data_IF_746867671530
#
_entry.id   IF_746867671530
#
_cell.length_a   1.000
_cell.length_b   1.000
_cell.length_c   1.000
_cell.angle_alpha   90.00
_cell.angle_beta   90.00
_cell.angle_gamma   90.00
#
_symmetry.space_group_name_H-M   'P 1'
#
loop_
_entity.id
_entity.type
_entity.pdbx_description
1 polymer ?
#
# COMPACT_ATOMS: atom_id res chain seq x y z
N UNK A 1 -6.27 -13.03 3.15
CA UNK A 1 -5.14 -12.10 3.42
C UNK A 1 -6.32 -10.56 2.96
N UNK A 2 -5.84 -9.67 4.20
CA UNK A 2 -7.01 -8.57 4.61
C UNK A 2 -5.82 -7.57 4.07
N UNK A 3 -6.63 -6.48 3.11
CA UNK A 3 -5.94 -5.00 2.81
C UNK A 3 -6.39 -4.16 3.97
N UNK A 4 -5.06 -3.28 4.63
CA UNK A 4 -5.57 -2.29 5.25
C UNK A 4 -6.00 -0.92 4.52
N UNK A 5 -6.68 -1.03 3.35
CA UNK A 5 -7.71 -0.31 2.43
C UNK A 5 -8.82 -1.12 1.77
N UNK A 6 -9.74 -0.39 1.82
CA UNK A 6 -10.64 -1.02 1.10
C UNK A 6 -10.85 -1.31 -0.45
N UNK A 7 -10.06 0.33 -0.68
CA UNK A 7 -9.54 0.44 -2.13
C UNK A 7 -8.14 0.41 -2.50
N UNK A 8 -7.81 0.49 -3.48
CA UNK A 8 -5.68 0.77 -3.68
C UNK A 8 -5.93 2.36 -3.83
N UNK A 9 -4.74 2.40 -3.32
CA UNK A 9 -4.71 4.04 -3.66
C UNK A 9 -3.72 4.12 -5.44
N UNK A 10 -4.48 4.94 -5.89
CA UNK A 10 -3.85 4.89 -7.61
C UNK A 10 -3.28 5.99 -8.10
N UNK A 11 -1.78 5.43 -8.54
CA UNK A 11 -0.84 6.50 -9.22
C UNK A 11 -0.28 6.44 -10.39
N UNK A 12 -1.09 7.48 -11.11
CA UNK A 12 -0.83 7.51 -12.74
C UNK A 12 -0.11 8.35 -12.90
N UNK A 13 0.30 8.26 -13.88
CA UNK A 13 1.42 9.81 -14.64
C UNK A 13 1.01 9.50 -16.28
N UNK A 14 1.23 10.64 -17.08
CA UNK A 14 0.86 10.78 -18.11
C UNK A 14 2.42 10.95 -18.70
N UNK A 15 2.27 12.10 -19.88
CA UNK A 15 3.58 12.44 -20.85
C UNK A 15 4.08 13.88 -20.15
N UNK A 16 3.08 14.60 -19.39
CA UNK A 16 3.98 14.84 -18.69
C UNK A 16 4.83 15.20 -16.93
N UNK A 17 6.57 15.59 -17.97
CA UNK A 17 7.17 15.03 -17.17
C UNK A 17 7.48 14.99 -15.29
N UNK A 18 7.48 13.79 -15.17
CA UNK A 18 7.62 13.74 -13.33
C UNK A 18 6.41 13.82 -12.87
N UNK A 19 5.06 14.54 -13.35
CA UNK A 19 3.92 14.81 -12.83
C UNK A 19 3.26 13.45 -12.69
N UNK A 20 2.97 13.30 -11.26
CA UNK A 20 1.81 11.48 -11.20
C UNK A 20 0.75 12.80 -10.43
N UNK A 21 -0.32 11.64 -10.81
CA UNK A 21 -1.68 12.05 -10.09
C UNK A 21 -1.81 10.70 -8.50
N UNK A 22 -2.08 10.77 -7.82
CA UNK A 22 -2.65 10.09 -6.68
C UNK A 22 -3.92 10.59 -6.36
N UNK A 23 -4.62 9.19 -6.48
CA UNK A 23 -6.04 9.10 -6.18
C UNK A 23 -6.11 7.78 -4.50
N UNK A 24 -6.93 8.56 -3.94
CA UNK A 24 -7.36 7.53 -2.92
C UNK A 24 -9.17 7.88 -2.49
N UNK A 25 -9.85 6.50 -2.44
CA UNK A 25 -11.13 7.02 -1.87
C UNK A 25 -12.01 7.62 -2.79
N UNK A 26 -12.33 8.97 -2.53
CA UNK A 26 -12.82 10.21 -3.35
C UNK A 26 -12.14 11.04 -3.68
N UNK A 27 -10.45 11.71 -3.21
CA UNK A 27 -10.07 12.34 -3.32
C UNK A 27 -8.63 11.92 -4.08
N UNK A 28 -8.17 13.11 -4.77
CA UNK A 28 -6.78 13.62 -5.40
C UNK A 28 -5.86 14.58 -5.34
N UNK A 29 -4.61 14.23 -5.55
CA UNK A 29 -3.86 15.13 -5.04
C UNK A 29 -2.63 14.84 -6.44
N UNK A 30 -2.06 16.24 -6.55
CA UNK A 30 -0.90 15.81 -7.73
C UNK A 30 0.44 15.45 -6.61
N UNK A 31 1.86 14.88 -7.16
CA UNK A 31 2.90 15.06 -6.63
C UNK A 31 4.02 15.62 -8.36
N UNK A 32 4.82 16.12 -8.00
CA UNK A 32 5.68 16.31 -9.12
C UNK A 32 7.07 16.50 -8.46
N UNK A 33 8.39 16.38 -9.25
CA UNK A 33 9.50 16.05 -8.73
C UNK A 33 10.20 17.45 -9.02
N UNK A 34 11.11 18.41 -8.43
CA UNK A 34 11.31 19.41 -8.04
C UNK A 34 12.22 20.09 -9.61
N UNK A 35 12.24 20.90 -9.91
CA UNK A 35 13.32 21.53 -11.26
C UNK A 35 14.38 20.90 -10.78
N UNK A 36 15.32 20.76 -10.54
CA UNK A 36 16.53 20.23 -10.16
C UNK A 36 16.72 18.66 -11.07
N UNK A 37 15.72 18.18 -11.01
CA UNK A 37 15.21 16.59 -11.23
C UNK A 37 14.32 16.54 -12.58
N UNK A 38 14.05 17.71 -12.87
CA UNK A 38 12.67 17.79 -14.24
C UNK A 38 11.75 18.03 -13.89
N UNK A 39 11.18 17.98 -13.04
CA UNK A 39 9.76 18.32 -12.81
C UNK A 39 9.51 20.03 -12.48
N UNK A 40 8.44 20.27 -12.11
CA UNK A 40 8.15 21.89 -11.77
C UNK A 40 8.08 22.13 -10.33
N UNK A 41 8.33 21.84 -9.53
CA UNK A 41 8.09 21.63 -8.00
C UNK A 41 6.77 22.15 -7.67
N UNK A 42 5.52 21.33 -8.49
CA UNK A 42 4.32 22.07 -8.17
C UNK A 42 3.29 21.25 -7.48
N UNK A 43 4.08 20.00 -7.01
CA UNK A 43 3.33 18.99 -5.85
C UNK A 43 4.87 18.72 -4.81
N UNK A 44 4.59 18.21 -3.98
CA UNK A 44 5.32 17.31 -3.26
C UNK A 44 6.15 16.16 -4.05
N UNK A 45 7.50 16.17 -3.50
CA UNK A 45 8.16 14.79 -4.05
C UNK A 45 7.86 13.73 -3.54
N UNK A 46 8.32 12.28 -3.38
CA UNK A 46 8.46 11.35 -2.88
C UNK A 46 8.89 11.00 -1.78
N UNK A 47 9.82 12.00 -1.75
CA UNK A 47 10.58 11.62 -0.16
C UNK A 47 9.51 12.56 0.61
N UNK A 48 9.53 13.57 0.26
CA UNK A 48 8.58 14.66 1.00
C UNK A 48 7.37 14.17 1.36
N UNK A 49 6.26 13.44 0.86
CA UNK A 49 5.29 12.34 0.81
C UNK A 49 5.72 11.42 2.11
N UNK A 50 6.85 10.76 1.79
CA UNK A 50 6.76 9.84 2.93
C UNK A 50 7.39 10.35 4.38
N UNK A 51 8.10 11.48 4.50
CA UNK A 51 8.30 12.11 5.62
C UNK A 51 6.69 12.52 5.96
N UNK A 52 6.16 13.00 5.33
CA UNK A 52 5.23 13.73 5.66
C UNK A 52 3.91 12.94 6.07
N UNK A 53 3.51 11.27 5.47
CA UNK A 53 2.99 10.41 5.99
C UNK A 53 3.57 10.05 7.41
N UNK A 54 4.86 10.28 7.67
CA UNK A 54 5.49 9.69 9.01
C UNK A 54 4.73 10.79 9.78
N UNK A 55 4.91 12.04 9.73
CA UNK A 55 4.74 13.48 10.70
C UNK A 55 3.56 13.44 11.27
N UNK A 56 2.98 13.33 9.87
CA UNK A 56 1.05 13.44 10.17
C UNK A 56 0.57 12.41 11.23
N UNK A 57 1.57 11.00 11.27
CA UNK A 57 0.92 9.88 11.59
C UNK A 57 1.94 10.09 13.12
N UNK A 58 2.65 10.99 13.11
CA UNK A 58 3.64 11.01 14.37
C UNK A 58 2.66 12.07 15.39
N UNK A 59 2.80 13.39 15.01
CA UNK A 59 1.70 14.17 15.33
C UNK A 59 0.49 13.62 15.84
N UNK A 60 -0.18 13.33 15.03
CA UNK A 60 -1.72 12.77 15.42
C UNK A 60 -1.61 11.53 16.72
N UNK A 61 -0.44 10.72 17.14
CA UNK A 61 -0.38 9.94 18.49
C UNK A 61 -0.35 10.52 19.78
N UNK A 62 0.83 11.96 18.65
CA UNK A 62 1.36 12.71 20.19
C UNK A 62 -0.11 13.36 20.42
N UNK A 63 -0.66 14.39 19.94
CA UNK A 63 -2.03 14.79 19.90
C UNK A 63 -2.93 13.77 21.05
N UNK A 64 -3.21 12.43 20.80
CA UNK A 64 -4.21 11.68 20.98
C UNK A 64 -3.83 11.21 22.70
N UNK A 65 -2.25 11.24 22.56
CA UNK A 65 -1.67 10.95 24.13
C UNK A 65 -1.85 12.26 24.91
N UNK A 66 -1.61 13.10 24.52
CA UNK A 66 -1.65 14.75 25.44
C UNK A 66 -2.54 15.29 25.47
N UNK A 67 -3.49 14.61 25.09
CA UNK A 67 -5.68 14.98 25.66
C UNK A 67 -6.10 13.53 26.32
N UNK A 68 -5.39 12.32 25.64
CA UNK A 68 -5.83 11.66 27.07
C UNK A 68 -5.11 12.09 28.79
N UNK A 69 -4.13 12.24 28.38
CA UNK A 69 -3.19 12.53 29.94
C UNK A 69 -3.78 13.97 30.92
N UNK A 70 -4.74 15.16 29.76
CA UNK A 70 -5.13 15.98 30.25
C UNK A 70 -3.84 17.35 30.24
N UNK A 71 -3.02 17.13 29.41
CA UNK A 71 -1.85 17.62 29.29
C UNK A 71 -2.41 18.96 28.82
N UNK A 72 -1.76 20.51 29.60
CA UNK A 72 -2.26 21.65 28.78
C UNK A 72 -0.84 22.13 27.53
N UNK A 73 -1.11 21.39 26.51
CA UNK A 73 -0.15 21.44 25.72
C UNK A 73 -0.70 21.66 23.79
N UNK A 74 -1.04 23.06 23.56
CA UNK A 74 -1.92 23.51 22.74
C UNK A 74 -1.27 23.50 21.66
N UNK A 75 -0.10 23.56 21.26
CA UNK A 75 0.69 23.26 19.90
C UNK A 75 1.73 22.62 20.06
N UNK A 76 2.21 21.70 19.05
CA UNK A 76 2.97 20.44 18.98
C UNK A 76 3.87 20.62 17.18
N UNK A 77 4.90 20.77 16.92
CA UNK A 77 5.18 20.59 15.36
C UNK A 77 6.01 19.51 15.48
N UNK A 78 6.42 19.10 14.47
CA UNK A 78 7.77 18.20 13.98
C UNK A 78 7.98 18.68 12.92
N UNK A 79 9.77 18.63 12.55
CA UNK A 79 10.50 18.46 11.43
C UNK A 79 10.83 17.56 11.04
N UNK A 80 10.99 17.03 9.68
CA UNK A 80 11.69 15.38 9.79
C UNK A 80 12.36 15.44 8.56
N UNK A 81 13.41 14.89 8.54
CA UNK A 81 14.74 15.24 7.35
C UNK A 81 15.19 13.37 7.49
N UNK A 82 15.32 13.04 6.33
CA UNK A 82 15.71 11.62 6.20
C UNK A 82 17.54 11.45 5.26
N UNK A 83 18.49 11.06 5.79
CA UNK A 83 19.93 11.09 4.78
C UNK A 83 19.95 8.76 5.21
N UNK A 84 20.89 8.81 4.44
CA UNK A 84 21.29 6.81 4.16
C UNK A 84 23.17 7.10 4.83
N UNK A 85 23.18 6.17 5.33
CA UNK A 85 24.55 5.88 6.32
C UNK A 85 24.64 4.48 5.21
N UNK A 86 26.23 4.51 4.96
CA UNK A 86 26.85 3.28 4.73
C UNK A 86 27.26 2.22 6.36
N UNK A 87 26.79 1.25 6.28
CA UNK A 87 27.22 -0.29 7.11
C UNK A 87 28.04 -0.75 6.59
N UNK A 88 28.92 -1.15 6.14
CA UNK A 88 29.81 -2.02 5.19
C UNK A 88 29.05 -2.28 3.97
N UNK A 89 28.51 -3.05 2.79
CA UNK A 89 27.87 -3.11 2.29
C UNK A 89 26.26 -2.67 2.16
N UNK A 90 25.55 -2.36 3.85
CA UNK A 90 24.70 -2.13 3.31
C UNK A 90 24.05 -0.62 3.77
N UNK A 91 23.25 -0.01 2.76
CA UNK A 91 22.64 1.26 2.80
C UNK A 91 21.69 1.20 3.84
N UNK A 92 21.73 1.88 5.26
CA UNK A 92 21.06 1.85 6.16
C UNK A 92 19.95 3.58 5.57
N UNK A 93 18.63 3.59 6.19
CA UNK A 93 17.99 4.83 5.64
C UNK A 93 17.93 5.68 7.50
N UNK A 94 18.17 6.36 7.40
CA UNK A 94 17.79 7.23 8.52
C UNK A 94 16.60 8.64 8.56
N UNK A 95 16.11 8.57 9.73
CA UNK A 95 14.90 9.24 9.43
C UNK A 95 14.99 9.92 10.82
N UNK A 96 15.13 11.30 11.20
CA UNK A 96 15.19 11.97 12.51
C UNK A 96 13.88 13.06 12.11
N UNK A 97 13.54 13.47 13.31
CA UNK A 97 12.17 14.07 13.73
C UNK A 97 12.16 14.95 15.36
N UNK A 98 12.01 16.15 14.79
CA UNK A 98 12.36 17.11 15.81
C UNK A 98 11.54 17.66 16.14
N UNK A 99 11.31 17.46 17.68
CA UNK A 99 9.94 17.90 18.03
C UNK A 99 10.06 18.89 18.77
N UNK A 100 8.85 19.89 18.44
CA UNK A 100 9.19 21.45 18.72
C UNK A 100 7.88 21.87 19.54
N UNK A 101 8.10 22.29 20.69
CA UNK A 101 6.75 22.51 21.93
C UNK A 101 6.91 23.95 21.82
N UNK A 102 5.92 24.90 20.88
CA UNK A 102 5.62 26.28 21.70
C UNK A 102 4.75 26.40 22.55
N UNK A 103 4.30 25.57 23.70
CA UNK A 103 4.25 26.31 25.04
C UNK A 103 5.68 25.32 25.88
N UNK A 104 5.62 26.00 27.23
CA UNK A 104 6.33 25.17 28.10
C UNK A 104 6.17 24.15 27.95
N UNK A 105 6.96 23.26 28.37
CA UNK A 105 6.62 21.56 28.98
C UNK A 105 7.49 21.32 30.03
N UNK A 106 7.25 20.40 30.65
CA UNK A 106 8.53 19.55 31.83
C UNK A 106 9.47 18.62 31.22
N UNK A 107 10.04 18.62 31.57
CA UNK A 107 11.23 17.54 31.35
C UNK A 107 10.83 15.91 31.32
N UNK A 108 9.67 15.33 31.97
CA UNK A 108 8.70 14.16 31.95
C UNK A 108 7.81 14.38 30.86
N UNK A 109 6.78 15.07 30.58
CA UNK A 109 6.62 15.63 29.69
C UNK A 109 7.24 15.36 28.46
N UNK A 110 8.46 15.95 27.91
CA UNK A 110 9.28 15.68 26.73
C UNK A 110 9.79 14.52 26.80
N UNK A 111 10.65 13.93 27.81
CA UNK A 111 10.90 12.48 27.79
C UNK A 111 9.47 11.40 27.18
N UNK A 112 9.00 11.66 27.86
CA UNK A 112 7.63 10.97 27.54
C UNK A 112 6.95 11.01 26.02
N UNK A 113 7.01 12.40 26.06
CA UNK A 113 6.39 12.27 24.43
C UNK A 113 7.78 12.17 23.15
N UNK A 114 8.87 12.01 23.40
CA UNK A 114 9.62 11.38 23.20
C UNK A 114 9.64 9.52 22.55
N UNK A 115 9.56 9.20 23.96
CA UNK A 115 9.27 7.68 23.66
C UNK A 115 8.27 7.32 22.92
N UNK A 116 6.53 8.45 22.83
CA UNK A 116 5.48 7.78 22.41
C UNK A 116 5.47 8.56 20.94
N UNK A 117 6.38 9.13 20.28
CA UNK A 117 7.43 9.72 19.05
C UNK A 117 6.95 8.23 17.95
N UNK A 118 7.71 7.31 18.90
CA UNK A 118 7.92 5.85 18.40
C UNK A 118 6.68 4.96 17.88
N UNK A 119 6.02 5.17 18.54
CA UNK A 119 4.67 3.96 19.02
C UNK A 119 3.62 4.51 17.29
N UNK A 120 3.84 5.52 16.61
CA UNK A 120 2.78 5.68 15.57
C UNK A 120 2.66 4.53 15.03
N UNK A 121 1.64 4.00 14.18
CA UNK A 121 1.36 3.00 12.98
C UNK A 121 2.54 3.37 12.21
N UNK A 122 2.78 3.86 11.39
CA UNK A 122 3.54 4.31 10.86
C UNK A 122 5.39 4.12 10.58
N UNK A 123 5.57 4.63 12.30
CA UNK A 123 6.77 3.96 12.35
C UNK A 123 6.88 2.55 12.84
N UNK A 124 5.81 1.99 13.01
CA UNK A 124 6.09 0.19 13.30
C UNK A 124 6.04 -0.31 11.85
N UNK A 125 5.54 0.46 10.68
CA UNK A 125 5.56 -0.01 9.28
C UNK A 125 7.59 -0.25 8.98
N UNK A 126 7.77 1.36 8.84
CA UNK A 126 9.31 1.61 8.82
C UNK A 126 10.23 0.52 9.84
N UNK A 127 9.73 0.35 10.22
CA UNK A 127 10.71 -0.32 11.55
C UNK A 127 10.79 -1.90 11.40
N UNK A 128 9.72 -2.32 10.95
CA UNK A 128 9.41 -3.71 10.88
C UNK A 128 9.87 -4.30 9.42
N UNK A 129 9.49 -5.67 9.12
CA UNK A 129 9.64 -6.43 8.58
C UNK A 129 9.09 -6.22 7.02
N UNK A 130 9.16 -5.40 6.29
CA UNK A 130 8.31 -4.94 5.06
C UNK A 130 8.45 -5.40 3.55
N UNK A 131 7.57 -6.38 2.89
CA UNK A 131 7.95 -6.87 1.70
C UNK A 131 6.62 -5.85 0.49
N UNK A 132 7.59 -5.69 -0.26
CA UNK A 132 6.94 -4.64 -1.65
C UNK A 132 7.15 -5.72 -2.85
N UNK A 133 5.97 -6.01 -3.47
CA UNK A 133 5.70 -7.30 -4.42
C UNK A 133 5.10 -6.27 -5.69
N UNK A 134 5.79 -6.31 -6.61
CA UNK A 134 5.69 -5.58 -8.10
C UNK A 134 4.40 -6.89 -9.12
N UNK A 135 3.26 -6.85 -9.89
CA UNK A 135 3.34 -7.52 -10.38
C UNK A 135 2.33 -6.55 -11.78
N UNK A 136 2.63 -7.38 -13.11
CA UNK A 136 2.27 -7.00 -14.31
C UNK A 136 1.08 -7.50 -14.92
N UNK A 137 -0.03 -7.42 -15.59
CA UNK A 137 -1.47 -8.17 -15.89
C UNK A 137 -0.48 -8.14 -17.68
N UNK A 138 -0.75 -9.16 -18.51
CA UNK A 138 -0.37 -10.09 -19.19
C UNK A 138 -1.91 -10.32 -20.46
N UNK A 139 -2.23 -9.92 -21.76
CA UNK A 139 -2.95 -10.27 -22.72
C UNK A 139 -2.25 -11.58 -23.17
N UNK A 140 -1.08 -11.99 -23.21
CA UNK A 140 -0.56 -12.96 -23.75
C UNK A 140 -1.44 -14.31 -23.46
N UNK A 141 -1.38 -14.63 -25.00
CA UNK A 141 -2.28 -16.04 -25.10
C UNK A 141 -1.17 -17.27 -24.55
N UNK A 142 -1.46 -18.25 -24.40
CA UNK A 142 -0.65 -19.02 -23.24
C UNK A 142 -1.69 -20.65 -24.39
N UNK A 143 -0.50 -22.26 -24.61
CA UNK A 143 -0.99 -23.25 -25.17
C UNK A 143 -1.41 -23.98 -23.87
N UNK A 144 -0.93 -23.51 -22.63
CA UNK A 144 -1.59 -24.63 -21.68
C UNK A 144 -2.87 -23.60 -20.86
N UNK A 145 -4.14 -24.30 -20.98
CA UNK A 145 -4.71 -23.60 -20.11
C UNK A 145 -5.93 -24.27 -19.84
N UNK A 146 -6.59 -24.57 -18.52
CA UNK A 146 -7.37 -24.66 -17.73
C UNK A 146 -8.79 -23.86 -18.14
N UNK A 147 -10.25 -24.65 -17.88
CA UNK A 147 -11.48 -24.24 -17.89
C UNK A 147 -12.34 -24.86 -16.75
N UNK A 148 -12.90 -24.36 -15.86
CA UNK A 148 -13.69 -24.46 -15.25
C UNK A 148 -15.35 -23.42 -15.52
N UNK A 149 -16.46 -24.41 -15.05
CA UNK A 149 -17.94 -23.54 -15.37
C UNK A 149 -18.87 -23.66 -14.67
N UNK A 150 -20.07 -23.42 -13.90
CA UNK A 150 -21.07 -23.47 -13.36
C UNK A 150 -21.79 -23.78 -13.82
N UNK A 151 -21.90 -23.54 -15.66
CA UNK A 151 -22.87 -22.87 -16.46
C UNK A 151 -23.78 -21.41 -16.93
N UNK A 152 -23.18 -20.63 -15.53
CA UNK A 152 -23.50 -19.19 -15.76
C UNK A 152 -22.35 -18.13 -15.84
N UNK A 153 -21.19 -18.80 -15.21
CA UNK A 153 -20.10 -18.17 -15.98
C UNK A 153 -18.09 -19.56 -16.07
N UNK A 154 -17.58 -18.70 -16.61
CA UNK A 154 -16.57 -19.85 -17.14
C UNK A 154 -15.07 -19.10 -16.90
N UNK A 155 -14.41 -19.41 -15.84
CA UNK A 155 -13.03 -19.30 -15.60
C UNK A 155 -11.99 -20.01 -15.90
N UNK A 156 -11.01 -19.23 -16.84
CA UNK A 156 -10.20 -19.66 -17.33
C UNK A 156 -8.45 -19.57 -16.40
N UNK A 157 -8.03 -20.75 -16.36
CA UNK A 157 -6.64 -20.89 -15.73
C UNK A 157 -5.84 -21.03 -17.06
N UNK A 158 -4.62 -20.04 -16.37
CA UNK A 158 -3.15 -20.04 -17.18
C UNK A 158 -1.84 -19.95 -16.22
N UNK A 159 -1.42 -21.86 -16.15
CA UNK A 159 -0.54 -21.53 -14.66
C UNK A 159 0.70 -20.91 -14.80
N UNK A 160 1.02 -20.86 -16.44
CA UNK A 160 2.39 -20.04 -16.95
C UNK A 160 2.27 -18.73 -16.19
N UNK A 161 1.19 -17.77 -16.40
CA UNK A 161 1.14 -16.86 -15.76
C UNK A 161 1.28 -16.55 -14.32
N UNK A 162 1.13 -17.07 -13.81
CA UNK A 162 0.43 -17.34 -12.31
C UNK A 162 2.13 -17.00 -11.67
N UNK A 163 1.92 -15.58 -10.92
CA UNK A 163 3.18 -15.00 -9.69
C UNK A 163 2.74 -15.61 -8.00
N UNK A 164 2.02 -16.37 -8.29
CA UNK A 164 1.28 -16.60 -6.68
C UNK A 164 1.17 -15.46 -5.74
N UNK A 165 0.06 -14.09 -6.55
CA UNK A 165 -0.42 -13.07 -5.70
C UNK A 165 -0.86 -13.43 -4.63
N UNK A 166 -1.30 -14.71 -4.20
CA UNK A 166 -2.15 -15.59 -3.52
C UNK A 166 -3.52 -14.62 -2.96
N UNK A 167 -4.12 -13.88 -4.14
CA UNK A 167 -4.96 -13.20 -4.14
C UNK A 167 -6.30 -14.07 -4.21
N UNK A 168 -6.08 -14.88 -4.99
CA UNK A 168 -7.40 -15.95 -5.54
C UNK A 168 -7.97 -17.27 -4.16
N UNK A 169 -6.64 -17.37 -3.96
CA UNK A 169 -6.35 -18.34 -2.70
C UNK A 169 -6.60 -18.20 -1.18
N UNK A 170 -6.29 -16.77 -0.60
CA UNK A 170 -6.61 -16.48 0.00
C UNK A 170 -7.10 -15.82 0.50
N UNK A 171 -8.45 -15.18 -0.51
CA UNK A 171 -9.56 -14.64 0.06
C UNK A 171 -10.74 -15.29 -0.53
N UNK A 172 -10.74 -16.23 -1.73
CA UNK A 172 -11.95 -16.67 -1.93
C UNK A 172 -11.38 -18.34 -1.41
N UNK A 173 -11.11 -19.37 -0.78
CA UNK A 173 -10.52 -20.21 -0.39
C UNK A 173 -11.10 -21.24 -0.77
N UNK A 174 -12.78 -21.29 -0.93
CA UNK A 174 -13.56 -22.12 -0.78
C UNK A 174 -14.34 -22.48 -2.56
N UNK A 175 -13.42 -21.90 -3.71
CA UNK A 175 -13.60 -21.63 -4.81
C UNK A 175 -12.18 -22.00 -4.73
N UNK A 176 -10.92 -21.63 -4.64
CA UNK A 176 -9.89 -21.29 -4.86
C UNK A 176 -8.87 -21.90 -4.23
N UNK A 177 -8.45 -23.41 -4.27
CA UNK A 177 -7.42 -24.68 -3.13
C UNK A 177 -6.78 -25.07 -3.73
N UNK A 178 -5.54 -24.81 -3.71
CA UNK A 178 -3.93 -25.31 -4.64
C UNK A 178 -3.79 -26.55 -4.43
N UNK A 179 -4.19 -27.10 -2.83
CA UNK A 179 -4.68 -28.37 -2.13
C UNK A 179 -5.13 -29.29 -2.54
N UNK A 180 -6.47 -28.59 -3.22
CA UNK A 180 -7.67 -29.80 -3.65
C UNK A 180 -7.38 -30.06 -5.32
N UNK A 181 -7.73 -31.02 -5.90
CA UNK A 181 -7.96 -32.03 -7.03
C UNK A 181 -9.93 -32.12 -7.54
N UNK A 182 -10.18 -31.02 -8.66
CA UNK A 182 -9.76 -29.94 -9.12
C UNK A 182 -9.22 -28.75 -7.94
N UNK A 183 -8.18 -27.73 -8.62
CA UNK A 183 -8.00 -26.90 -7.24
C UNK A 183 -8.56 -25.82 -7.44
N UNK A 184 -9.86 -25.92 -8.39
CA UNK A 184 -11.24 -24.54 -8.78
C UNK A 184 -12.40 -25.57 -8.35
N UNK A 185 -12.65 -24.90 -7.60
CA UNK A 185 -14.29 -25.79 -6.80
C UNK A 185 -15.48 -24.32 -7.56
N UNK A 186 -16.00 -24.48 -8.57
CA UNK A 186 -17.05 -23.56 -9.31
C UNK A 186 -18.46 -23.57 -8.44
N UNK A 187 -18.98 -24.32 -7.84
CA UNK A 187 -20.05 -24.25 -6.69
C UNK A 187 -19.68 -23.57 -5.88
N UNK A 188 -17.95 -23.43 -4.85
CA UNK A 188 -17.99 -22.92 -3.61
C UNK A 188 -18.70 -21.55 -3.40
N UNK A 189 -18.79 -20.64 -4.67
CA UNK A 189 -19.13 -19.61 -3.92
C UNK A 189 -20.27 -18.89 -5.80
N UNK A 190 -21.14 -17.78 -5.07
CA UNK A 190 -21.76 -17.32 -6.25
C UNK A 190 -20.63 -17.13 -7.77
N UNK A 191 -21.87 -16.61 -9.05
CA UNK A 191 -20.79 -16.31 -9.57
C UNK A 191 -20.34 -14.99 -9.83
N UNK A 192 -21.16 -14.01 -9.29
CA UNK A 192 -20.89 -12.48 -9.28
C UNK A 192 -19.40 -12.68 -7.99
N UNK A 193 -19.45 -13.59 -6.74
CA UNK A 193 -18.38 -13.48 -5.98
C UNK A 193 -17.38 -14.29 -6.65
N UNK A 194 -17.39 -15.22 -7.62
CA UNK A 194 -16.10 -15.96 -8.37
C UNK A 194 -15.37 -14.81 -9.81
N UNK A 195 -16.32 -14.13 -10.18
CA UNK A 195 -15.94 -13.19 -11.62
C UNK A 195 -15.21 -12.11 -10.93
N UNK A 196 -15.58 -11.60 -9.88
CA UNK A 196 -15.18 -10.83 -8.85
C UNK A 196 -13.83 -10.62 -8.36
N UNK A 197 -13.52 -12.07 -7.96
CA UNK A 197 -12.42 -12.54 -7.14
C UNK A 197 -11.18 -13.15 -8.08
N UNK A 198 -11.60 -13.34 -9.69
CA UNK A 198 -11.19 -13.73 -11.01
C UNK A 198 -10.38 -12.28 -10.90
N UNK A 199 -10.70 -11.41 -11.17
CA UNK A 199 -10.51 -9.87 -11.72
C UNK A 199 -9.72 -9.29 -10.91
N UNK A 200 -9.60 -9.65 -9.71
CA UNK A 200 -8.16 -9.43 -9.35
C UNK A 200 -7.11 -9.90 -9.10
N UNK A 201 -6.99 -10.93 -10.23
CA UNK A 201 -5.98 -11.37 -10.44
C UNK A 201 -4.89 -10.67 -11.10
N UNK A 202 -3.29 -10.15 -10.67
CA UNK A 202 -2.94 -8.87 -11.13
C UNK A 202 -1.88 -9.48 -12.46
N UNK A 203 -1.97 -10.62 -12.81
CA UNK A 203 -1.05 -11.17 -14.04
C UNK A 203 -1.31 -12.02 -15.24
N UNK A 204 -3.43 -11.45 -15.08
CA UNK A 204 -4.10 -12.65 -16.19
C UNK A 204 -3.94 -14.08 -16.19
N UNK A 205 -3.29 -14.40 -15.28
CA UNK A 205 -3.07 -15.83 -15.08
C UNK A 205 -4.95 -16.21 -14.79
N UNK A 206 -5.63 -15.51 -14.21
CA UNK A 206 -6.85 -16.10 -14.20
C UNK A 206 -7.46 -14.99 -14.86
N UNK A 207 -8.69 -15.41 -15.54
CA UNK A 207 -9.74 -14.19 -16.54
C UNK A 207 -10.84 -14.90 -16.97
N UNK A 208 -12.02 -14.35 -16.73
CA UNK A 208 -13.29 -14.70 -17.59
C UNK A 208 -13.19 -15.30 -18.59
N UNK A 209 -13.61 -16.66 -19.71
CA UNK A 209 -13.91 -16.85 -20.47
C UNK A 209 -15.10 -15.43 -21.37
N UNK A 210 -14.69 -15.14 -22.49
CA UNK A 210 -15.09 -14.13 -23.53
C UNK A 210 -17.04 -15.12 -23.99
N UNK A 211 -17.60 -14.48 -24.14
CA UNK A 211 -18.82 -14.89 -23.86
C UNK A 211 -18.81 -15.06 -25.92
N UNK A 212 -18.78 -15.82 -26.37
CA UNK A 212 -19.12 -15.92 -27.36
C UNK A 212 -20.00 -15.35 -28.05
N UNK A 213 -20.15 -14.16 -28.83
CA UNK A 213 -20.93 -13.56 -29.55
C UNK A 213 -22.02 -14.06 -30.75
#
# INVERSE_FOLDING_TARGET
MEYILQQPVVASIGAEKYKCTIEWHHGKFITDEPEFAGGKDAGPDPYTLLLSSLGACTITTLRMYIDRKGWDIPQIAIALNMYFKLEGEKKITVIDRDLNFLSPVTDEQRDRLVQIAKVCPVSKILEGEIQVRAFAYTETTVEDKHTYTNGEVTVQWRPELCKHAARCATQLPQVFNPAAKPWVNMEGATSKEISDQVGRCPTGALSMAEKKQ
#
